data_IF_682421688746
#
_entry.id   IF_682421688746
#
_cell.length_a   1.000
_cell.length_b   1.000
_cell.length_c   1.000
_cell.angle_alpha   90.00
_cell.angle_beta   90.00
_cell.angle_gamma   90.00
#
_symmetry.space_group_name_H-M   'P 1'
#
loop_
_entity.id
_entity.type
_entity.pdbx_description
1 polymer ?
#
# COMPACT_ATOMS: atom_id res chain seq x y z
N UNK A 1 -19.28 21.86 13.25
CA UNK A 1 -17.68 22.25 13.47
C UNK A 1 -17.06 20.77 13.30
N UNK A 2 -16.79 20.46 12.16
CA UNK A 2 -15.60 21.16 11.25
C UNK A 2 -14.48 19.89 12.28
N UNK A 3 -14.01 19.02 11.00
CA UNK A 3 -12.86 18.30 11.05
C UNK A 3 -12.51 17.32 9.87
N UNK A 4 -12.59 18.26 8.72
CA UNK A 4 -11.60 17.44 7.81
C UNK A 4 -10.24 18.37 7.73
N UNK A 5 -9.71 17.74 8.67
CA UNK A 5 -8.00 18.02 8.61
C UNK A 5 -7.59 17.28 7.04
N UNK A 6 -7.51 17.72 6.25
CA UNK A 6 -6.68 17.76 5.21
C UNK A 6 -6.23 18.76 5.50
N UNK A 7 -5.15 18.81 6.17
CA UNK A 7 -3.62 19.69 6.24
C UNK A 7 -3.01 19.28 5.09
N UNK A 8 -2.98 20.34 4.09
CA UNK A 8 -1.95 20.57 3.25
C UNK A 8 -0.60 19.76 3.62
N UNK A 9 -0.35 18.28 3.66
CA UNK A 9 1.10 17.86 4.05
C UNK A 9 2.23 17.18 3.70
N UNK A 10 3.25 17.93 3.56
CA UNK A 10 4.29 16.79 3.45
C UNK A 10 4.32 15.68 4.39
N UNK A 11 4.13 14.28 3.82
CA UNK A 11 4.12 13.64 4.04
C UNK A 11 5.01 12.49 4.11
N UNK A 12 5.64 11.62 4.68
CA UNK A 12 6.72 10.71 4.48
C UNK A 12 6.41 9.27 4.25
N UNK A 13 7.16 8.63 3.17
CA UNK A 13 6.67 7.09 3.05
C UNK A 13 8.05 6.21 3.41
N UNK A 14 7.85 5.11 3.85
CA UNK A 14 8.97 4.50 3.52
C UNK A 14 8.38 3.06 3.60
N UNK A 15 9.18 2.06 2.79
CA UNK A 15 9.44 0.83 2.57
C UNK A 15 10.14 -0.12 3.58
N UNK A 16 8.96 -0.98 4.05
CA UNK A 16 9.80 -1.78 5.64
C UNK A 16 10.66 -2.89 4.97
N UNK A 17 12.14 -2.15 4.87
CA UNK A 17 13.33 -2.93 4.58
C UNK A 17 13.47 -3.84 5.62
N UNK A 18 13.19 -4.03 6.82
CA UNK A 18 13.45 -4.58 7.97
C UNK A 18 12.74 -5.78 8.00
N UNK A 19 12.03 -5.87 6.85
CA UNK A 19 10.81 -7.27 6.91
C UNK A 19 11.57 -8.04 5.54
N UNK A 20 12.08 -9.54 5.60
CA UNK A 20 12.45 -10.30 4.97
C UNK A 20 11.57 -10.73 3.06
N UNK A 21 10.02 -10.12 3.60
CA UNK A 21 9.00 -10.37 2.49
C UNK A 21 9.46 -8.89 1.40
N UNK A 22 9.84 -8.04 1.78
CA UNK A 22 9.70 -6.87 1.03
C UNK A 22 10.71 -6.77 -0.01
N UNK A 23 9.87 -6.93 -1.61
CA UNK A 23 10.97 -6.79 -2.59
C UNK A 23 11.28 -5.22 -2.70
N UNK A 24 12.89 -5.95 -3.14
CA UNK A 24 13.59 -4.77 -3.56
C UNK A 24 12.92 -3.83 -4.94
N UNK A 25 12.22 -4.55 -6.15
CA UNK A 25 11.40 -4.15 -7.33
C UNK A 25 10.15 -3.59 -7.15
N UNK A 26 10.13 -3.34 -5.77
CA UNK A 26 8.68 -2.46 -5.51
C UNK A 26 8.30 -1.20 -5.44
N UNK A 27 10.11 -0.87 -5.21
CA UNK A 27 10.65 0.36 -4.63
C UNK A 27 9.74 1.34 -6.15
N UNK A 28 10.39 1.34 -6.81
CA UNK A 28 9.94 2.24 -8.07
C UNK A 28 8.63 2.12 -8.89
N UNK A 29 7.66 1.11 -8.64
CA UNK A 29 6.13 0.98 -8.90
C UNK A 29 5.99 2.04 -7.77
N UNK A 30 6.28 1.89 -6.33
CA UNK A 30 5.31 2.50 -4.98
C UNK A 30 5.94 4.12 -5.61
N UNK A 31 7.04 4.06 -6.01
CA UNK A 31 7.32 5.62 -6.31
C UNK A 31 6.77 6.53 -7.20
N UNK A 32 6.11 5.62 -8.08
CA UNK A 32 5.11 6.59 -9.34
C UNK A 32 3.92 6.39 -8.64
N UNK A 33 3.20 5.47 -7.92
CA UNK A 33 1.88 5.49 -7.66
C UNK A 33 1.83 7.13 -6.54
N UNK A 34 3.10 7.38 -5.67
CA UNK A 34 2.83 8.93 -5.07
C UNK A 34 3.11 9.91 -6.31
N UNK A 35 4.10 9.84 -6.70
CA UNK A 35 4.15 10.95 -8.03
C UNK A 35 2.86 11.04 -8.47
N UNK A 36 2.28 10.29 -9.01
CA UNK A 36 0.56 10.32 -9.64
C UNK A 36 -0.29 10.89 -8.84
N UNK A 37 -0.18 10.60 -7.29
CA UNK A 37 -1.43 11.43 -6.27
C UNK A 37 -0.17 12.94 -5.89
N UNK A 38 0.70 12.85 -5.73
CA UNK A 38 1.07 14.24 -5.75
C UNK A 38 1.12 15.12 -6.45
N UNK A 39 1.33 14.95 -8.47
CA UNK A 39 0.30 15.24 -9.66
C UNK A 39 -0.77 15.97 -9.33
N UNK A 40 -1.78 15.34 -8.89
CA UNK A 40 -3.32 15.47 -8.94
C UNK A 40 -3.74 16.26 -8.01
N UNK A 41 -3.10 16.41 -6.48
CA UNK A 41 -3.71 16.52 -5.32
C UNK A 41 -2.43 17.66 -4.32
N UNK A 42 -2.89 18.62 -3.50
CA UNK A 42 -1.81 19.02 -2.73
C UNK A 42 -1.12 18.62 -1.64
N UNK A 43 -1.14 17.14 -1.89
CA UNK A 43 0.12 16.60 -1.02
C UNK A 43 1.42 16.49 -1.60
N UNK A 44 2.21 16.73 -0.77
CA UNK A 44 3.73 15.98 -1.44
C UNK A 44 4.21 14.90 -0.34
N UNK A 45 5.11 14.12 -1.32
CA UNK A 45 5.74 12.82 -0.66
C UNK A 45 6.87 12.64 -1.17
N UNK A 46 7.52 12.52 0.01
CA UNK A 46 8.96 11.89 0.65
C UNK A 46 8.98 11.00 1.01
N UNK A 47 9.88 9.93 0.51
CA UNK A 47 10.81 8.82 0.58
C UNK A 47 11.61 9.05 2.19
N UNK A 48 11.52 7.67 2.90
CA UNK A 48 12.33 7.72 4.28
C UNK A 48 13.17 6.71 4.39
N UNK A 49 14.51 6.36 4.83
CA UNK A 49 14.13 5.08 5.59
C UNK A 49 14.34 4.84 6.98
N UNK A 50 13.66 5.79 7.70
CA UNK A 50 13.45 5.41 8.64
C UNK A 50 11.97 5.11 9.10
N UNK A 51 11.38 3.85 9.19
CA UNK A 51 9.98 3.25 8.99
C UNK A 51 9.54 3.86 10.31
N UNK A 52 10.17 3.71 11.35
CA UNK A 52 9.79 4.01 12.54
C UNK A 52 8.34 5.27 12.08
N UNK A 53 9.37 6.52 11.88
CA UNK A 53 8.67 8.09 12.03
C UNK A 53 8.32 8.20 10.12
N UNK A 54 7.64 7.16 9.57
CA UNK A 54 6.76 7.62 8.55
C UNK A 54 5.73 7.38 8.61
N UNK A 55 4.99 8.25 7.77
CA UNK A 55 3.25 8.65 7.98
C UNK A 55 2.49 7.29 7.50
N UNK A 56 3.25 6.53 6.44
CA UNK A 56 3.06 5.31 5.64
C UNK A 56 3.88 4.65 5.84
N UNK A 57 4.08 3.52 5.63
CA UNK A 57 5.10 2.01 5.84
C UNK A 57 4.28 0.90 5.13
N UNK A 58 4.75 0.36 4.06
CA UNK A 58 4.22 -0.05 3.25
C UNK A 58 5.72 -1.39 2.93
N UNK A 59 4.72 -2.26 3.58
CA UNK A 59 5.79 -3.48 3.55
C UNK A 59 4.68 -5.23 3.12
N UNK A 60 5.61 -6.15 2.62
CA UNK A 60 4.89 -7.58 2.35
C UNK A 60 4.36 -8.37 3.35
N UNK A 61 3.48 -9.23 2.93
CA UNK A 61 3.22 -9.87 4.37
C UNK A 61 2.43 -11.28 4.02
N UNK A 62 2.63 -12.52 4.73
CA UNK A 62 1.86 -13.48 4.06
C UNK A 62 0.90 -13.44 5.38
N UNK A 63 -0.10 -14.21 4.94
CA UNK A 63 -0.96 -14.95 6.23
C UNK A 63 -1.44 -13.99 7.43
N UNK A 64 -1.42 -14.50 8.49
CA UNK A 64 -1.46 -13.90 9.62
C UNK A 64 0.11 -13.55 9.83
N UNK A 65 -0.08 -11.38 10.06
CA UNK A 65 1.21 -11.11 10.45
C UNK A 65 0.67 -9.71 11.34
N UNK A 66 -0.21 -10.56 12.21
CA UNK A 66 -0.20 -9.70 13.47
C UNK A 66 -1.01 -8.51 13.82
N UNK A 67 -1.84 -7.87 13.05
CA UNK A 67 -2.49 -7.02 12.34
C UNK A 67 -3.74 -7.19 12.84
N UNK A 68 -4.57 -8.28 12.89
CA UNK A 68 -5.71 -9.16 12.76
C UNK A 68 -6.23 -9.21 11.47
N UNK A 69 -5.99 -8.67 10.33
CA UNK A 69 -6.34 -8.77 9.28
C UNK A 69 -5.45 -9.51 8.40
N UNK A 70 -5.66 -11.10 8.40
CA UNK A 70 -4.52 -11.67 7.72
C UNK A 70 -4.78 -11.54 6.26
N UNK A 71 -3.93 -12.15 5.51
CA UNK A 71 -4.36 -12.41 4.01
C UNK A 71 -4.65 -13.97 3.53
N UNK A 72 -5.03 -14.49 3.06
CA UNK A 72 -5.83 -15.91 2.08
C UNK A 72 -4.97 -16.76 1.62
N UNK A 73 -3.87 -16.13 1.37
CA UNK A 73 -2.38 -16.81 0.37
C UNK A 73 -2.66 -16.83 -1.12
N UNK A 74 -2.43 -17.56 -2.01
CA UNK A 74 -1.88 -17.14 -3.50
C UNK A 74 -3.04 -17.60 -4.07
N UNK A 75 -3.42 -16.65 -5.19
CA UNK A 75 -3.80 -17.18 -6.39
C UNK A 75 -4.12 -18.32 -7.10
N UNK A 76 -5.15 -18.76 -7.73
CA UNK A 76 -6.54 -18.51 -7.45
C UNK A 76 -7.62 -19.06 -6.17
N UNK A 77 -6.85 -19.37 -5.06
CA UNK A 77 -7.57 -20.13 -4.06
C UNK A 77 -7.90 -18.84 -3.18
N UNK A 78 -6.81 -17.57 -3.02
CA UNK A 78 -6.58 -16.37 -2.66
C UNK A 78 -7.12 -15.51 -3.09
N UNK A 79 -8.01 -14.30 -2.57
CA UNK A 79 -8.57 -13.45 -3.26
C UNK A 79 -8.39 -11.57 -2.42
N UNK A 80 -7.65 -11.66 -1.45
CA UNK A 80 -7.06 -10.47 -0.88
C UNK A 80 -5.53 -10.33 -1.44
N UNK A 81 -5.20 -9.32 -2.13
CA UNK A 81 -3.93 -9.07 -2.39
C UNK A 81 -3.59 -8.05 -1.85
N UNK A 82 -3.96 -7.32 -1.01
CA UNK A 82 -3.17 -5.72 -0.34
C UNK A 82 -4.03 -5.42 0.86
N UNK A 83 -3.66 -4.82 1.64
CA UNK A 83 -4.80 -3.81 2.26
C UNK A 83 -3.95 -2.85 2.34
N UNK A 84 -4.96 -1.49 3.28
CA UNK A 84 -4.59 -0.26 3.88
C UNK A 84 -5.07 0.03 4.72
N UNK A 85 -4.19 0.95 5.67
CA UNK A 85 -5.29 1.38 7.88
C UNK A 85 -5.48 2.94 6.88
N UNK A 86 -6.31 3.22 8.09
CA UNK A 86 -6.57 4.91 7.38
C UNK A 86 -5.05 5.80 8.01
N UNK A 87 -5.39 6.53 8.07
CA UNK A 87 -3.85 7.66 8.08
C UNK A 87 -2.88 8.12 9.11
N UNK A 88 -4.39 7.71 10.27
CA UNK A 88 -3.39 7.12 11.89
C UNK A 88 -2.84 5.94 12.17
N UNK A 89 -3.12 5.48 11.36
CA UNK A 89 -2.03 3.94 11.57
C UNK A 89 -0.81 3.81 10.40
N UNK A 90 -1.51 4.13 9.17
CA UNK A 90 -0.22 3.77 8.19
C UNK A 90 -0.32 3.16 7.70
N UNK A 91 -0.30 2.01 8.01
CA UNK A 91 -0.09 0.50 7.35
C UNK A 91 -0.62 0.43 5.50
N UNK A 92 0.45 0.05 4.90
CA UNK A 92 -0.01 -0.74 3.76
C UNK A 92 0.95 -2.01 3.55
N UNK A 93 0.08 -2.81 3.15
CA UNK A 93 0.57 -3.98 2.85
C UNK A 93 0.45 -5.07 1.80
N UNK A 94 0.83 -5.72 1.03
CA UNK A 94 0.92 -6.15 0.41
C UNK A 94 0.84 -7.85 0.40
N UNK A 95 -0.43 -8.31 -0.27
CA UNK A 95 0.08 -10.27 0.34
C UNK A 95 1.58 -10.69 -0.28
N UNK A 96 2.52 -11.72 0.32
CA UNK A 96 3.78 -11.84 -0.04
C UNK A 96 3.68 -12.89 -0.56
N UNK A 97 2.37 -13.73 -0.67
CA UNK A 97 1.97 -15.06 -1.36
C UNK A 97 1.44 -15.08 -2.84
N UNK A 98 1.49 -13.72 -2.77
CA UNK A 98 0.87 -13.61 -4.51
C UNK A 98 2.38 -12.90 -5.41
N UNK A 99 1.75 -13.15 -6.64
CA UNK A 99 2.78 -13.17 -7.58
C UNK A 99 2.50 -11.31 -8.40
N UNK A 100 3.57 -10.77 -8.20
CA UNK A 100 4.12 -9.31 -8.14
C UNK A 100 4.39 -9.19 -9.66
N UNK A 101 4.41 -8.04 -10.30
CA UNK A 101 4.94 -7.62 -11.38
C UNK A 101 5.47 -6.34 -10.98
N UNK A 102 6.52 -6.06 -11.44
CA UNK A 102 7.14 -4.60 -11.29
C UNK A 102 7.39 -3.93 -12.62
N UNK A 103 6.16 -3.48 -13.12
CA UNK A 103 5.70 -2.68 -14.51
C UNK A 103 5.76 -3.83 -15.63
N UNK A 104 6.40 -4.36 -16.92
CA UNK A 104 5.88 -5.45 -17.92
C UNK A 104 5.84 -6.59 -16.89
N UNK A 105 4.15 -6.81 -16.97
CA UNK A 105 4.12 -8.48 -16.38
C UNK A 105 4.44 -9.27 -17.09
N UNK A 106 5.34 -10.83 -16.35
CA UNK A 106 6.03 -11.26 -17.22
C UNK A 106 4.28 -12.74 -17.38
N UNK A 107 3.60 -12.44 -17.17
CA UNK A 107 2.50 -13.46 -17.12
C UNK A 107 0.94 -13.42 -16.71
N UNK A 108 0.09 -13.63 -17.62
CA UNK A 108 -1.45 -13.32 -17.10
C UNK A 108 -2.22 -14.01 -15.55
N UNK A 109 -0.88 -14.30 -14.35
CA UNK A 109 -1.15 -14.47 -13.27
C UNK A 109 -0.69 -13.31 -11.99
N UNK A 110 0.21 -12.67 -12.67
CA UNK A 110 0.60 -11.23 -11.60
C UNK A 110 -0.08 -10.17 -11.95
N UNK A 111 0.00 -9.53 -10.38
CA UNK A 111 -0.33 -8.01 -10.36
C UNK A 111 0.37 -7.21 -9.87
N UNK A 112 0.11 -6.12 -11.02
CA UNK A 112 0.87 -4.90 -11.07
C UNK A 112 1.11 -4.13 -9.52
N UNK A 113 1.98 -4.03 -9.36
CA UNK A 113 2.53 -3.64 -8.12
C UNK A 113 2.22 -1.80 -8.04
N UNK A 114 2.37 -1.31 -9.22
CA UNK A 114 2.23 0.91 -9.05
C UNK A 114 0.34 0.82 -9.30
N UNK A 115 -0.04 -0.24 -9.59
CA UNK A 115 -1.87 -0.17 -9.65
C UNK A 115 -2.15 -0.62 -8.11
N UNK A 116 -2.18 -1.28 -7.51
CA UNK A 116 -2.49 -1.59 -6.27
C UNK A 116 -1.67 -0.80 -5.49
N UNK A 117 -0.95 -0.06 -5.80
CA UNK A 117 -0.31 0.94 -4.68
C UNK A 117 -1.11 2.46 -4.77
N UNK A 118 -1.01 2.61 -5.74
CA UNK A 118 -2.06 3.57 -6.61
C UNK A 118 -3.52 3.74 -6.01
N UNK A 119 -4.41 2.50 -5.98
CA UNK A 119 -5.81 2.19 -5.54
C UNK A 119 -5.69 2.14 -3.60
N UNK A 120 -4.77 1.87 -2.97
CA UNK A 120 -4.57 1.87 -1.71
C UNK A 120 -4.09 2.90 -0.78
N UNK A 121 -3.56 3.80 -1.48
CA UNK A 121 -2.80 5.11 -1.52
C UNK A 121 -4.50 5.74 -1.92
N UNK A 122 -5.19 5.58 -2.45
CA UNK A 122 -6.52 6.25 -2.45
C UNK A 122 -7.53 5.73 -1.56
N UNK A 123 -7.62 4.86 -1.23
CA UNK A 123 -8.23 4.31 -0.01
C UNK A 123 -7.90 5.01 1.65
N UNK A 124 -6.66 5.32 1.57
CA UNK A 124 -6.24 5.54 2.79
C UNK A 124 -6.28 7.01 3.14
N UNK A 125 -6.31 7.95 1.84
CA UNK A 125 -6.52 8.90 2.09
C UNK A 125 -7.92 9.98 1.45
N UNK A 126 -8.32 8.89 0.86
CA UNK A 126 -9.91 9.78 -0.22
C UNK A 126 -11.04 8.62 0.27
N UNK A 127 -10.90 7.37 0.80
CA UNK A 127 -11.94 6.79 1.47
C UNK A 127 -12.19 7.02 2.82
N UNK A 128 -14.00 6.30 3.14
CA UNK A 128 -14.05 6.81 4.63
C UNK A 128 -13.12 6.34 5.63
N UNK A 129 -12.99 6.66 6.67
CA UNK A 129 -11.66 7.25 7.32
C UNK A 129 -11.66 6.14 8.42
N UNK A 130 -13.04 5.56 8.62
CA UNK A 130 -13.26 4.67 10.07
C UNK A 130 -12.98 3.12 9.45
N UNK A 131 -12.77 2.42 7.86
CA UNK A 131 -12.58 1.58 7.66
C UNK A 131 -11.39 1.26 6.94
N UNK A 132 -10.99 0.06 7.40
CA UNK A 132 -10.07 -0.92 6.64
C UNK A 132 -10.61 -1.35 5.27
N UNK A 133 -9.65 -1.27 4.15
CA UNK A 133 -10.20 -1.46 2.61
C UNK A 133 -9.13 -2.87 2.59
N UNK A 134 -9.45 -3.77 2.03
CA UNK A 134 -9.13 -5.02 1.25
C UNK A 134 -9.11 -5.01 0.45
N UNK A 135 -8.40 -4.93 -1.08
CA UNK A 135 -8.30 -5.24 -1.87
C UNK A 135 -8.88 -6.88 -2.50
N UNK A 136 -10.31 -6.86 -2.94
CA UNK A 136 -10.07 -8.08 -3.29
C UNK A 136 -10.15 -8.31 -5.09
N UNK A 137 -9.92 -9.08 -5.55
CA UNK A 137 -10.06 -9.71 -6.85
C UNK A 137 -11.33 -9.63 -7.23
N UNK A 138 -12.74 -9.44 -6.81
CA UNK A 138 -14.01 -9.17 -6.97
C UNK A 138 -14.79 -8.23 -7.25
N UNK A 139 -14.25 -7.13 -6.57
CA UNK A 139 -14.86 -5.34 -6.52
C UNK A 139 -13.64 -4.55 -7.83
#
# INVERSE_FOLDING_TARGET
MGTSLIRLGFLRYSMDSGNSGTRGDSMEPVAKAFRTWQGNTHFTFSRVTDTTNANIKIGFSSRDHGDGVPFDGPWPLGQVIAHAFAPIDGRFHYDADEQWAAGVSPGSNSFDLETVALHEIGVMYFSDPGKIHKENLKN
#
